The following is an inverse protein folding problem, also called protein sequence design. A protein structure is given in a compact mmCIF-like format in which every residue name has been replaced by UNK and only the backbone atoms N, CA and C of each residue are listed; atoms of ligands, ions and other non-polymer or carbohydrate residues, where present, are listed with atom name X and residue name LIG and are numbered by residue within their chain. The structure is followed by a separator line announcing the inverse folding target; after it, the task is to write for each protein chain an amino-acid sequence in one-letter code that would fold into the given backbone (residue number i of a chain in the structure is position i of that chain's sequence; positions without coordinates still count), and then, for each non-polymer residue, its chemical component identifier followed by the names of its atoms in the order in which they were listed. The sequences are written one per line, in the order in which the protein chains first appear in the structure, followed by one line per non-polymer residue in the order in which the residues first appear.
data_IF_977623690341
#
_entry.id   IF_977623690341
#
_cell.length_a   1.000
_cell.length_b   1.000
_cell.length_c   1.000
_cell.angle_alpha   90.00
_cell.angle_beta   90.00
_cell.angle_gamma   90.00
#
_symmetry.space_group_name_H-M   'P 1'
#
loop_
_entity.id
_entity.type
_entity.pdbx_description
1 polymer ?
#
# COMPACT_ATOMS: atom_id res chain seq x y z
N UNK A 1 -50.56 -46.69 36.70
CA UNK A 1 -49.20 -45.46 36.86
C UNK A 1 -48.56 -45.58 35.96
N UNK A 2 -48.78 -45.05 34.90
CA UNK A 2 -47.38 -44.40 33.72
C UNK A 2 -47.48 -43.29 33.03
N UNK A 3 -46.54 -42.40 33.60
CA UNK A 3 -46.95 -40.91 32.92
C UNK A 3 -45.69 -41.31 32.49
N UNK A 4 -45.66 -40.81 30.56
CA UNK A 4 -44.57 -40.88 29.48
C UNK A 4 -44.56 -39.50 28.78
N UNK A 5 -43.13 -39.07 29.45
CA UNK A 5 -42.50 -38.06 29.05
C UNK A 5 -42.65 -37.43 27.78
N UNK A 6 -42.35 -36.07 28.26
CA UNK A 6 -42.12 -34.63 27.20
C UNK A 6 -41.11 -34.56 26.45
N UNK A 7 -41.72 -34.53 25.49
CA UNK A 7 -40.53 -33.98 24.84
C UNK A 7 -41.31 -32.59 23.17
N UNK A 8 -41.10 -31.72 23.15
CA UNK A 8 -41.60 -31.34 22.24
C UNK A 8 -40.33 -29.99 22.05
N UNK A 9 -39.92 -30.72 20.83
CA UNK A 9 -38.45 -29.48 20.66
C UNK A 9 -38.71 -28.31 20.05
N UNK A 10 -37.83 -27.39 20.60
CA UNK A 10 -37.28 -26.31 20.12
C UNK A 10 -36.12 -26.16 18.84
N UNK A 11 -36.77 -26.28 17.79
CA UNK A 11 -35.99 -25.88 16.37
C UNK A 11 -35.14 -25.24 16.77
N UNK A 12 -33.84 -24.51 16.86
CA UNK A 12 -33.23 -23.67 16.90
C UNK A 12 -32.89 -23.38 15.78
N UNK A 13 -33.44 -21.83 15.03
CA UNK A 13 -32.55 -21.92 13.64
C UNK A 13 -31.63 -20.84 13.75
N UNK A 14 -30.57 -21.93 13.87
CA UNK A 14 -29.02 -21.03 13.33
C UNK A 14 -29.47 -20.15 12.34
N UNK A 15 -29.03 -19.24 12.55
CA UNK A 15 -28.86 -18.17 11.20
C UNK A 15 -27.01 -17.90 11.34
N UNK A 16 -26.59 -18.81 9.86
CA UNK A 16 -25.60 -18.96 9.22
C UNK A 16 -24.95 -17.65 8.89
N UNK A 17 -24.81 -16.88 9.42
CA UNK A 17 -24.02 -15.63 8.94
C UNK A 17 -23.21 -15.71 8.24
N UNK A 18 -23.30 -16.08 6.90
CA UNK A 18 -21.88 -16.54 5.45
C UNK A 18 -21.27 -15.17 5.40
N UNK A 19 -20.28 -15.08 5.74
CA UNK A 19 -19.17 -14.24 5.82
C UNK A 19 -18.90 -14.18 4.46
N UNK A 20 -19.13 -12.99 3.68
CA UNK A 20 -19.49 -12.86 2.16
C UNK A 20 -17.84 -12.15 2.27
N UNK A 21 -16.84 -12.79 1.52
CA UNK A 21 -15.92 -11.95 1.76
C UNK A 21 -15.39 -10.74 0.71
N UNK A 22 -14.74 -9.60 1.76
CA UNK A 22 -15.46 -8.54 1.24
C UNK A 22 -14.78 -8.17 0.34
N UNK A 23 -15.06 -8.22 -1.13
CA UNK A 23 -15.17 -7.62 -2.13
C UNK A 23 -14.22 -6.35 -2.10
N UNK A 24 -13.11 -6.13 -2.96
CA UNK A 24 -12.42 -4.89 -2.88
C UNK A 24 -13.44 -3.68 -3.36
N UNK A 25 -13.83 -2.68 -2.82
CA UNK A 25 -14.57 -2.08 -2.92
C UNK A 25 -14.51 -1.24 -4.38
N UNK A 26 -15.48 -1.24 -5.21
CA UNK A 26 -14.96 -0.53 -6.91
C UNK A 26 -14.25 0.93 -6.81
N UNK A 27 -13.82 1.16 -7.75
CA UNK A 27 -13.17 2.66 -7.85
C UNK A 27 -14.20 4.01 -7.49
N UNK A 28 -13.77 4.70 -6.52
CA UNK A 28 -15.03 5.82 -6.49
C UNK A 28 -15.18 6.76 -7.82
N UNK A 29 -16.08 6.90 -8.58
CA UNK A 29 -16.65 7.06 -9.61
C UNK A 29 -15.60 8.47 -9.86
N UNK A 30 -15.63 9.70 -9.05
CA UNK A 30 -15.07 11.01 -9.30
C UNK A 30 -13.65 10.54 -9.81
N UNK A 31 -13.04 9.34 -9.08
CA UNK A 31 -11.29 9.55 -9.66
C UNK A 31 -11.10 8.79 -10.95
N UNK A 32 -12.12 8.24 -11.54
CA UNK A 32 -11.64 7.47 -13.15
C UNK A 32 -11.54 8.46 -13.90
N UNK A 33 -10.29 7.70 -14.45
CA UNK A 33 -9.84 8.54 -15.62
C UNK A 33 -8.83 9.74 -15.23
N UNK A 34 -8.60 9.38 -13.90
CA UNK A 34 -7.69 9.90 -12.78
C UNK A 34 -6.30 9.87 -12.80
N UNK A 35 -5.20 10.32 -12.14
CA UNK A 35 -4.29 9.94 -11.55
C UNK A 35 -4.19 10.79 -10.16
N UNK A 36 -3.88 10.23 -9.18
CA UNK A 36 -3.23 10.30 -7.73
C UNK A 36 -1.85 10.68 -7.95
N UNK A 37 -1.56 11.72 -7.43
CA UNK A 37 -0.02 11.51 -7.22
C UNK A 37 0.23 12.10 -6.09
N UNK A 38 1.24 10.94 -5.78
CA UNK A 38 2.15 11.17 -4.51
C UNK A 38 3.41 11.73 -4.22
N UNK A 39 3.90 12.30 -3.25
CA UNK A 39 5.17 12.75 -3.34
C UNK A 39 5.93 12.71 -1.91
N UNK A 40 6.85 11.96 -1.75
CA UNK A 40 7.52 12.33 -0.71
C UNK A 40 8.51 12.12 -0.26
N UNK A 41 9.84 12.58 0.77
CA UNK A 41 11.00 12.60 1.27
C UNK A 41 11.64 11.35 2.11
N UNK A 42 12.42 10.42 1.27
CA UNK A 42 12.54 9.21 2.40
C UNK A 42 13.92 9.35 2.50
N UNK A 43 14.09 9.11 4.12
CA UNK A 43 15.05 8.90 4.80
C UNK A 43 15.99 7.68 5.49
N UNK A 44 16.51 6.92 5.01
CA UNK A 44 16.68 5.96 5.95
C UNK A 44 18.16 5.89 6.61
N UNK A 45 18.22 5.80 7.64
CA UNK A 45 19.30 5.42 8.73
C UNK A 45 19.89 4.07 8.50
N UNK A 46 21.02 3.65 7.85
CA UNK A 46 21.82 2.50 8.05
C UNK A 46 22.91 2.21 8.89
N UNK A 47 23.26 0.83 8.99
CA UNK A 47 24.40 0.75 9.28
C UNK A 47 25.33 0.06 8.64
N UNK A 48 26.49 -0.06 8.78
CA UNK A 48 27.17 -0.37 8.00
C UNK A 48 28.30 -1.80 8.69
N UNK A 49 28.77 -2.99 7.98
CA UNK A 49 29.44 -4.01 8.81
C UNK A 49 30.66 -3.46 9.66
N UNK A 50 31.27 -2.17 9.43
CA UNK A 50 32.21 -1.35 10.35
C UNK A 50 31.76 -0.97 11.35
N UNK A 51 29.92 -0.87 11.20
CA UNK A 51 29.08 0.17 12.58
C UNK A 51 28.80 0.66 12.25
N UNK A 52 29.27 1.96 11.61
CA UNK A 52 29.12 3.36 10.96
C UNK A 52 27.66 3.37 10.46
N UNK A 53 27.25 4.19 11.26
CA UNK A 53 25.56 4.71 10.87
C UNK A 53 25.94 5.62 9.76
N UNK A 54 25.41 5.21 8.78
CA UNK A 54 25.07 6.46 7.33
C UNK A 54 23.65 6.65 7.11
N UNK A 55 23.24 7.63 6.38
CA UNK A 55 21.99 7.96 5.69
C UNK A 55 21.79 8.20 4.47
N UNK A 56 20.91 7.83 3.98
CA UNK A 56 20.99 7.63 2.77
C UNK A 56 19.06 7.71 2.25
N UNK A 57 18.80 8.35 1.40
CA UNK A 57 17.64 8.84 0.97
C UNK A 57 17.12 9.82 -0.17
N UNK A 58 16.41 10.21 -0.50
CA UNK A 58 15.68 10.92 -1.79
C UNK A 58 14.54 11.27 -2.06
N UNK A 59 13.92 11.77 -2.73
CA UNK A 59 12.69 12.38 -3.61
C UNK A 59 12.37 11.22 -4.11
N UNK A 60 10.85 10.34 -3.45
CA UNK A 60 9.86 9.01 -4.04
C UNK A 60 8.62 10.25 -4.54
N UNK A 61 8.48 10.31 -6.17
CA UNK A 61 7.15 10.17 -6.64
C UNK A 61 6.14 9.15 -6.80
N UNK A 62 5.20 8.71 -6.47
CA UNK A 62 4.45 7.87 -6.90
C UNK A 62 2.97 7.94 -7.79
N UNK A 63 2.69 7.84 -8.78
CA UNK A 63 1.39 7.88 -9.45
C UNK A 63 0.57 6.66 -9.43
N UNK A 64 -0.90 6.88 -9.08
CA UNK A 64 -1.73 6.00 -9.28
C UNK A 64 -2.61 6.48 -10.16
N UNK A 65 -3.09 5.77 -11.22
CA UNK A 65 -3.52 6.34 -12.47
C UNK A 65 -5.09 5.31 -11.95
N UNK A 66 -6.19 5.76 -12.09
CA UNK A 66 -7.36 4.96 -11.87
C UNK A 66 -8.18 5.01 -13.35
N UNK A 67 -7.86 4.09 -14.25
CA UNK A 67 -9.00 3.73 -15.40
C UNK A 67 -10.09 3.78 -15.62
N UNK A 68 -11.03 4.31 -16.51
CA UNK A 68 -12.50 4.47 -16.53
C UNK A 68 -13.33 3.20 -16.10
N UNK A 69 -12.40 1.76 -16.56
CA UNK A 69 -12.62 0.52 -15.93
C UNK A 69 -12.64 0.68 -14.22
N UNK A 70 -12.14 1.44 -13.31
CA UNK A 70 -11.31 1.14 -11.96
C UNK A 70 -10.52 0.65 -11.48
N UNK A 71 -9.90 0.24 -12.95
CA UNK A 71 -8.56 -0.70 -12.64
C UNK A 71 -7.40 0.56 -12.20
N UNK A 72 -6.61 0.14 -11.55
CA UNK A 72 -5.24 0.99 -10.79
C UNK A 72 -3.93 0.64 -11.47
N UNK A 73 -3.13 1.88 -11.91
CA UNK A 73 -1.99 1.41 -12.52
C UNK A 73 -0.79 2.27 -11.82
N UNK A 74 0.15 1.75 -11.39
CA UNK A 74 0.90 2.25 -10.46
C UNK A 74 2.45 2.88 -11.21
N UNK A 75 2.76 4.19 -10.98
CA UNK A 75 4.39 3.93 -11.10
C UNK A 75 4.89 4.91 -10.53
N UNK A 76 6.03 4.32 -10.05
CA UNK A 76 7.02 5.03 -9.43
C UNK A 76 8.28 5.69 -9.41
N UNK A 77 8.90 6.68 -9.10
CA UNK A 77 10.02 7.39 -9.43
C UNK A 77 10.51 7.29 -8.70
N UNK A 78 11.93 7.33 -8.42
CA UNK A 78 12.59 7.24 -7.07
C UNK A 78 14.36 7.24 -6.94
N UNK A 79 15.00 8.21 -6.78
CA UNK A 79 16.82 8.14 -7.28
C UNK A 79 16.83 7.47 -8.09
N UNK A 80 16.87 8.22 -9.69
CA UNK A 80 16.67 8.05 -10.78
C UNK A 80 15.89 6.98 -11.58
N UNK A 81 15.14 6.11 -10.63
CA UNK A 81 15.00 4.57 -11.13
C UNK A 81 13.51 5.28 -11.05
N UNK A 82 12.90 4.44 -12.52
CA UNK A 82 11.14 4.55 -12.69
C UNK A 82 10.51 3.11 -13.13
N UNK A 83 9.78 2.83 -11.95
CA UNK A 83 8.63 1.39 -11.97
C UNK A 83 7.60 1.47 -12.10
N UNK A 84 7.15 0.75 -13.47
CA UNK A 84 5.39 0.69 -13.15
C UNK A 84 4.94 -0.96 -12.87
N UNK A 85 3.73 -0.78 -12.82
CA UNK A 85 2.69 -1.99 -12.39
C UNK A 85 1.28 -1.46 -13.07
N UNK A 86 0.84 -2.84 -13.54
CA UNK A 86 -0.53 -2.57 -13.98
C UNK A 86 -0.97 -3.74 -12.81
N UNK A 87 -2.76 -3.35 -13.34
CA UNK A 87 -3.76 -3.72 -12.46
C UNK A 87 -3.58 -5.90 -12.13
N UNK A 88 -3.65 -6.14 -10.54
CA UNK A 88 -2.93 -7.15 -10.43
C UNK A 88 -1.62 -7.75 -10.67
N UNK A 89 -0.49 -6.92 -11.14
CA UNK A 89 0.71 -7.33 -11.16
C UNK A 89 1.59 -7.27 -9.66
N UNK A 90 2.09 -8.38 -9.74
CA UNK A 90 2.49 -8.79 -8.34
C UNK A 90 4.10 -8.37 -9.01
N UNK A 91 4.69 -6.75 -8.64
CA UNK A 91 5.73 -6.33 -8.50
C UNK A 91 6.60 -6.82 -7.46
N UNK A 92 7.71 -7.28 -7.76
CA UNK A 92 9.28 -7.49 -6.50
C UNK A 92 9.98 -6.45 -6.24
N UNK A 93 10.63 -6.03 -5.38
CA UNK A 93 11.60 -5.91 -4.05
C UNK A 93 12.01 -4.68 -5.25
N UNK A 94 11.22 -4.06 -6.50
CA UNK A 94 12.15 -2.20 -6.83
C UNK A 94 11.25 -1.49 -5.94
N UNK A 95 9.81 -2.43 -4.95
CA UNK A 95 9.00 -1.27 -3.95
C UNK A 95 8.16 -0.09 -4.98
N UNK A 96 8.05 -0.76 -6.45
CA UNK A 96 6.81 -0.74 -6.91
C UNK A 96 5.63 -1.19 -5.98
N UNK A 97 4.40 -0.76 -6.20
CA UNK A 97 3.11 -1.28 -5.38
C UNK A 97 2.57 -2.44 -5.79
N UNK A 98 2.79 -3.62 -5.06
CA UNK A 98 2.63 -4.86 -5.39
C UNK A 98 0.66 -4.75 -5.57
N UNK A 99 0.07 -4.46 -4.92
CA UNK A 99 -1.31 -4.23 -4.64
C UNK A 99 -1.84 -2.75 -4.81
N UNK A 100 -2.54 -2.05 -4.86
CA UNK A 100 -3.70 -0.93 -4.84
C UNK A 100 -4.94 -1.42 -4.79
N UNK A 101 -5.55 -0.47 -4.16
CA UNK A 101 -7.19 -0.86 -3.82
C UNK A 101 -7.94 0.35 -3.26
N UNK A 102 -8.91 0.58 -3.42
CA UNK A 102 -9.50 1.40 -2.90
C UNK A 102 -10.81 0.52 -1.47
N UNK A 103 -10.59 1.49 -0.38
CA UNK A 103 -11.01 0.52 0.79
C UNK A 103 -11.53 2.19 1.85
N UNK A 104 -13.08 2.10 1.88
CA UNK A 104 -13.63 2.90 2.75
C UNK A 104 -12.74 4.73 2.53
N UNK A 105 -13.22 4.81 0.82
CA UNK A 105 -12.93 6.05 0.81
C UNK A 105 -11.08 6.20 0.78
N UNK A 106 -10.31 5.47 1.02
CA UNK A 106 -9.08 5.50 0.96
C UNK A 106 -8.50 4.85 0.00
N UNK A 107 -7.30 4.96 -1.03
CA UNK A 107 -6.58 4.08 -1.60
C UNK A 107 -5.46 3.75 -0.39
N UNK A 108 -4.92 2.15 -0.86
CA UNK A 108 -4.20 1.77 0.32
C UNK A 108 -3.45 1.38 -1.20
N UNK A 109 -2.03 1.02 -0.69
CA UNK A 109 -1.23 0.53 -1.68
C UNK A 109 -0.10 -0.19 -0.79
N UNK A 110 0.01 -1.10 -1.23
CA UNK A 110 1.82 -2.13 -0.18
C UNK A 110 2.16 -2.19 -1.39
N UNK A 111 3.89 -2.16 -0.87
CA UNK A 111 5.00 -2.38 -1.84
C UNK A 111 5.86 -3.38 -1.17
N UNK A 112 6.80 -4.28 -1.50
CA UNK A 112 7.48 -5.07 -0.84
C UNK A 112 9.03 -4.58 -1.27
N UNK A 113 9.62 -4.65 -0.21
CA UNK A 113 10.97 -3.42 -0.07
C UNK A 113 11.98 -4.44 0.08
N UNK A 114 12.63 -5.73 -0.05
CA UNK A 114 13.61 -6.29 0.73
C UNK A 114 14.30 -6.21 1.54
N UNK A 115 12.87 -7.22 2.34
CA UNK A 115 13.17 -7.55 3.89
C UNK A 115 11.81 -6.54 4.62
N UNK A 116 10.99 -5.50 4.10
CA UNK A 116 10.16 -5.08 4.55
C UNK A 116 8.89 -4.94 3.76
N UNK A 117 8.06 -4.05 4.38
CA UNK A 117 6.79 -3.90 3.59
C UNK A 117 6.71 -2.15 3.63
N UNK A 118 6.45 -1.26 2.58
CA UNK A 118 5.73 -0.61 2.62
C UNK A 118 4.44 -0.01 2.35
N UNK A 119 3.86 0.99 3.15
CA UNK A 119 2.15 0.97 2.68
C UNK A 119 1.69 2.10 2.61
N UNK A 120 1.27 2.80 1.97
CA UNK A 120 0.70 4.51 1.35
C UNK A 120 -0.65 4.13 1.35
N UNK A 121 -1.11 5.27 2.44
CA UNK A 121 -2.42 5.02 2.35
C UNK A 121 -2.75 6.20 1.82
N UNK A 122 -3.43 7.00 0.87
CA UNK A 122 -4.12 8.29 0.70
C UNK A 122 -5.75 7.98 1.18
N UNK A 123 -5.92 9.17 1.64
CA UNK A 123 -7.12 9.55 1.89
C UNK A 123 -7.66 10.05 1.50
N UNK A 124 -9.20 10.68 1.05
CA UNK A 124 -9.78 11.75 0.11
C UNK A 124 -11.06 12.15 1.03
N UNK A 125 -10.94 13.71 0.36
CA UNK A 125 -12.11 14.30 1.11
C UNK A 125 -13.38 13.96 0.66
N UNK A 126 -14.31 13.64 1.11
CA UNK A 126 -15.80 13.32 0.82
C UNK A 126 -16.41 13.63 -0.73
N UNK A 127 -15.54 14.62 -1.69
CA UNK A 127 -15.88 15.10 -2.68
C UNK A 127 -14.63 14.96 -3.66
N UNK A 128 -13.46 14.55 -3.40
CA UNK A 128 -12.65 13.97 -4.22
C UNK A 128 -11.96 14.88 -4.51
N UNK A 129 -11.94 16.14 -4.47
CA UNK A 129 -10.76 17.37 -4.76
C UNK A 129 -9.76 17.59 -4.10
N UNK A 130 -9.33 16.83 -3.12
CA UNK A 130 -8.45 17.02 -2.40
C UNK A 130 -7.96 15.44 -1.62
N UNK A 131 -6.70 15.37 -1.53
CA UNK A 131 -6.02 14.07 -0.80
C UNK A 131 -4.91 14.22 0.07
N UNK A 132 -5.27 13.70 1.19
CA UNK A 132 -3.99 13.70 2.43
C UNK A 132 -3.10 12.31 2.11
N UNK A 133 -2.18 12.05 2.22
CA UNK A 133 -1.18 11.18 2.12
C UNK A 133 -0.37 10.70 3.61
N UNK A 134 -0.45 9.28 3.66
CA UNK A 134 0.54 8.37 4.74
C UNK A 134 0.94 7.71 4.54
N UNK A 135 2.44 7.59 5.01
CA UNK A 135 3.45 6.28 4.28
C UNK A 135 4.30 5.64 5.38
N UNK A 136 3.91 4.96 5.63
CA UNK A 136 4.61 4.02 6.69
C UNK A 136 5.62 2.71 6.14
N UNK A 137 6.53 2.09 6.96
CA UNK A 137 7.06 1.33 6.38
C UNK A 137 7.34 0.44 7.58
N UNK A 138 6.60 -1.05 7.31
CA UNK A 138 7.11 -2.01 8.13
C UNK A 138 8.40 -3.08 8.47
N UNK A 139 8.78 -3.54 9.15
CA UNK A 139 10.14 -4.31 9.23
C UNK A 139 9.03 -5.57 9.93
N UNK A 140 9.86 -6.72 9.18
CA UNK A 140 9.40 -8.40 10.01
C UNK A 140 9.74 -7.73 11.90
N UNK A 141 9.38 -8.47 12.72
CA UNK A 141 9.56 -8.43 13.85
C UNK A 141 10.76 -9.39 14.15
N UNK A 142 11.23 -8.48 14.66
CA UNK A 142 13.12 -8.91 15.33
C UNK A 142 13.86 -9.30 14.33
N UNK A 143 13.48 -9.28 12.64
CA UNK A 143 14.28 -9.07 11.61
C UNK A 143 15.22 -8.26 11.06
N UNK A 144 16.43 -8.26 11.13
CA UNK A 144 16.64 -7.14 10.12
C UNK A 144 17.08 -7.06 8.26
N UNK A 145 16.57 -5.90 7.94
CA UNK A 145 16.17 -5.75 6.29
C UNK A 145 18.12 -5.40 6.15
N UNK A 146 18.52 -6.09 5.47
CA UNK A 146 19.82 -5.65 4.89
C UNK A 146 19.62 -5.17 3.44
N UNK A 147 20.37 -4.59 3.29
CA UNK A 147 20.45 -4.31 1.53
C UNK A 147 22.08 -4.08 0.67
N UNK A 148 22.22 -4.06 -0.52
CA UNK A 148 23.43 -4.22 -1.02
C UNK A 148 23.56 -2.48 -1.19
N UNK A 149 24.55 -2.01 -0.72
CA UNK A 149 24.81 -0.97 -0.59
C UNK A 149 25.69 -0.38 -2.04
N UNK A 150 25.67 1.08 -2.88
CA UNK A 150 26.58 1.03 -4.16
C UNK A 150 27.85 0.70 -4.18
N UNK A 151 28.86 0.29 -3.16
CA UNK A 151 29.64 -0.31 -3.48
C UNK A 151 29.78 -1.28 -3.06
N UNK A 152 28.82 -2.55 -3.15
CA UNK A 152 29.05 -3.84 -2.82
C UNK A 152 28.88 -4.12 -1.43
N UNK A 153 29.20 -3.72 -0.68
CA UNK A 153 28.64 -3.69 0.76
C UNK A 153 27.17 -4.00 1.58
N UNK A 154 27.17 -4.76 2.59
CA UNK A 154 25.95 -5.05 2.68
C UNK A 154 25.63 -4.00 4.24
N UNK A 155 24.18 -3.29 3.96
CA UNK A 155 24.15 -2.17 5.05
C UNK A 155 22.69 -2.87 5.75
N UNK A 156 22.90 -2.36 6.86
CA UNK A 156 21.32 -3.01 7.90
C UNK A 156 20.78 -1.54 8.30
N UNK A 157 19.18 -1.75 7.47
CA UNK A 157 18.58 -0.73 7.86
C UNK A 157 17.90 -0.46 9.12
N UNK A 158 18.53 0.32 9.90
CA UNK A 158 17.92 0.73 11.41
C UNK A 158 16.99 1.49 11.36
N UNK A 159 16.49 2.67 10.96
CA UNK A 159 15.33 3.21 10.63
C UNK A 159 14.48 3.67 9.39
N UNK A 160 13.50 3.85 9.16
CA UNK A 160 12.83 4.84 8.08
C UNK A 160 12.31 5.42 8.36
N UNK A 161 12.43 6.95 7.97
CA UNK A 161 11.07 8.03 8.21
C UNK A 161 10.87 8.88 6.73
N UNK A 162 9.46 9.41 6.67
CA UNK A 162 9.24 9.78 5.93
C UNK A 162 8.53 11.58 6.08
N UNK A 163 8.95 12.48 4.85
CA UNK A 163 8.72 13.89 5.51
C UNK A 163 8.01 14.30 3.86
N UNK A 164 7.72 15.81 4.26
CA UNK A 164 7.52 16.59 2.75
C UNK A 164 6.15 15.72 2.24
N UNK A 165 5.34 14.83 2.99
CA UNK A 165 4.44 14.27 1.92
C UNK A 165 3.09 15.44 1.25
N UNK A 166 3.12 15.09 0.03
CA UNK A 166 2.00 15.77 -0.76
C UNK A 166 1.65 14.94 -1.39
N UNK A 167 0.32 15.04 -1.71
CA UNK A 167 -1.22 14.60 -2.41
C UNK A 167 -1.58 15.42 -3.26
N UNK A 168 -2.09 15.06 -4.60
CA UNK A 168 -2.47 16.03 -5.55
C UNK A 168 -3.46 14.88 -6.57
N UNK A 169 -4.56 15.36 -7.55
CA UNK A 169 -5.37 14.64 -8.25
C UNK A 169 -5.22 15.19 -9.73
N UNK A 170 -4.79 14.47 -10.68
CA UNK A 170 -4.44 15.28 -12.08
C UNK A 170 -5.72 14.55 -12.93
N UNK A 171 -6.36 15.28 -13.96
CA UNK A 171 -6.83 14.33 -15.26
C UNK A 171 -6.12 13.64 -16.06
N UNK A 172 -6.32 12.77 -16.84
CA UNK A 172 -6.11 11.93 -17.59
C UNK A 172 -4.70 10.82 -16.84
N UNK A 173 -4.33 9.91 -17.90
CA UNK A 173 -3.41 9.16 -17.81
C UNK A 173 -1.64 9.36 -17.26
N UNK A 174 -0.74 9.87 -16.25
CA UNK A 174 0.19 10.20 -16.35
C UNK A 174 0.97 9.32 -15.82
N UNK A 175 0.91 7.69 -15.71
CA UNK A 175 1.43 6.83 -16.01
C UNK A 175 2.03 6.59 -17.10
N UNK A 176 1.23 6.56 -18.28
CA UNK A 176 1.91 6.69 -19.45
C UNK A 176 3.01 7.21 -20.47
N UNK A 177 3.31 8.95 -19.43
CA UNK A 177 3.95 9.95 -20.00
C UNK A 177 5.79 9.93 -19.38
#
# INVERSE_FOLDING_TARGET
MSVRCLAIAFAALLVLAVDAPAAAQPAPRPLLNKTVRVSFTLTNTLRRPDGRMVTGGGNVQQLFYVSSAGRIFVKRIAGGQTGEAGPGEATTNSGIARSASFQGGKLIAIANRGGGAGRTIVSFDPGFSSCTVDVLYGKPEGGSVTRRGPRGGILELISTSYSGQSCSIAEGNQVAN
#
